data_IF_978301601993
#
_entry.id   IF_978301601993
#
_cell.length_a   1.000
_cell.length_b   1.000
_cell.length_c   1.000
_cell.angle_alpha   90.00
_cell.angle_beta   90.00
_cell.angle_gamma   90.00
#
_symmetry.space_group_name_H-M   'P 1'
#
loop_
_entity.id
_entity.type
_entity.pdbx_description
1 polymer ?
#
# COMPACT_ATOMS: atom_id res chain seq x y z
N UNK A 1 2.25 -9.67 4.67
CA UNK A 1 2.70 -10.84 5.48
C UNK A 1 1.25 -11.96 5.89
N UNK A 2 1.24 -13.01 5.25
CA UNK A 2 0.21 -14.08 5.82
C UNK A 2 0.91 -14.37 7.23
N UNK A 3 -0.55 -14.97 8.36
CA UNK A 3 -0.26 -15.64 9.25
C UNK A 3 1.06 -16.67 9.07
N UNK A 4 1.92 -17.03 9.89
CA UNK A 4 2.98 -18.09 10.07
C UNK A 4 2.19 -19.41 10.12
N UNK A 5 1.25 -19.55 11.33
CA UNK A 5 0.19 -20.47 11.81
C UNK A 5 -0.26 -20.86 10.97
N UNK A 6 -1.28 -19.95 9.94
CA UNK A 6 -2.19 -20.53 9.16
C UNK A 6 -1.06 -21.28 8.22
N UNK A 7 -0.29 -20.94 7.55
CA UNK A 7 1.33 -21.54 6.70
C UNK A 7 1.13 -22.98 7.08
N UNK A 8 1.78 -22.99 8.45
CA UNK A 8 2.14 -24.18 8.64
C UNK A 8 1.13 -24.86 8.81
N UNK A 9 -0.38 -24.84 9.33
CA UNK A 9 -1.34 -25.75 9.28
C UNK A 9 -2.19 -26.22 7.70
N UNK A 10 -1.60 -24.98 6.94
CA UNK A 10 -2.74 -25.19 5.48
C UNK A 10 -1.32 -24.69 4.33
N UNK A 11 -0.17 -25.62 4.32
CA UNK A 11 0.51 -25.20 3.69
C UNK A 11 0.28 -25.44 2.00
N UNK A 12 -0.68 -26.59 1.77
CA UNK A 12 -1.14 -26.61 0.13
C UNK A 12 -2.33 -25.53 -0.38
N UNK A 13 -2.91 -25.15 0.44
CA UNK A 13 -3.44 -23.63 0.52
C UNK A 13 -2.63 -22.58 -0.08
N UNK A 14 -1.57 -22.01 0.59
CA UNK A 14 -0.54 -21.26 0.57
C UNK A 14 -0.27 -21.37 -1.17
N UNK A 15 0.27 -22.95 -1.05
CA UNK A 15 0.81 -22.96 -2.48
C UNK A 15 -0.18 -22.98 -3.82
N UNK A 16 -1.59 -23.33 -3.87
CA UNK A 16 -2.63 -23.01 -4.06
C UNK A 16 -2.48 -21.75 -4.27
N UNK A 17 -2.73 -20.94 -3.57
CA UNK A 17 -2.70 -19.28 -3.70
C UNK A 17 -1.57 -18.23 -4.52
N UNK A 18 -0.35 -19.20 -4.25
CA UNK A 18 0.96 -18.99 -5.48
C UNK A 18 0.70 -19.40 -6.62
N UNK A 19 0.11 -20.70 -7.07
CA UNK A 19 -0.54 -21.31 -8.11
C UNK A 19 -0.99 -20.10 -9.31
N UNK A 20 -2.27 -19.77 -8.21
CA UNK A 20 -3.67 -19.14 -8.76
C UNK A 20 -2.71 -17.46 -9.01
N UNK A 21 -1.56 -16.95 -8.50
CA UNK A 21 -1.32 -15.60 -8.91
C UNK A 21 -0.33 -15.96 -9.63
N UNK A 22 0.06 -17.07 -10.23
CA UNK A 22 0.53 -17.36 -11.61
C UNK A 22 2.53 -17.08 -10.83
N UNK A 23 2.73 -17.62 -9.72
CA UNK A 23 4.53 -16.86 -8.98
C UNK A 23 4.68 -18.41 -8.84
N UNK A 24 4.91 -19.62 -9.51
CA UNK A 24 5.10 -21.34 -9.19
C UNK A 24 6.85 -21.03 -8.66
N UNK A 25 7.44 -20.02 -9.27
CA UNK A 25 8.92 -19.62 -8.43
C UNK A 25 8.37 -19.89 -6.93
N UNK A 26 8.07 -19.14 -5.80
CA UNK A 26 7.67 -19.11 -4.37
C UNK A 26 7.34 -20.00 -3.99
N UNK A 27 7.13 -21.19 -5.22
CA UNK A 27 6.22 -22.55 -4.37
C UNK A 27 7.60 -23.08 -3.33
N UNK A 28 8.86 -23.36 -3.28
CA UNK A 28 9.63 -23.97 -2.46
C UNK A 28 9.72 -23.06 -0.94
N UNK A 29 9.31 -21.85 -1.07
CA UNK A 29 10.08 -20.88 -0.02
C UNK A 29 8.39 -21.52 1.24
N UNK A 30 7.55 -22.09 0.55
CA UNK A 30 6.42 -22.52 1.85
C UNK A 30 7.18 -23.85 2.25
N UNK A 31 7.70 -24.35 1.47
CA UNK A 31 8.36 -26.07 2.42
C UNK A 31 9.82 -25.25 3.70
N UNK A 32 10.35 -24.00 2.60
CA UNK A 32 11.73 -24.06 3.67
C UNK A 32 11.38 -22.95 5.13
N UNK A 33 10.08 -22.14 4.88
CA UNK A 33 9.65 -21.49 5.81
C UNK A 33 8.90 -22.81 6.87
N UNK A 34 8.56 -23.59 6.60
CA UNK A 34 8.08 -24.72 7.78
C UNK A 34 9.74 -25.35 8.05
N UNK A 35 10.36 -25.50 7.95
CA UNK A 35 11.43 -26.25 7.67
C UNK A 35 12.00 -25.29 8.76
N UNK A 36 12.64 -24.22 8.82
CA UNK A 36 12.91 -22.75 9.31
C UNK A 36 11.95 -22.94 10.43
N UNK A 37 10.63 -22.86 10.28
CA UNK A 37 9.93 -22.66 11.82
C UNK A 37 10.02 -23.63 12.70
N UNK A 38 10.36 -25.04 12.36
CA UNK A 38 10.27 -26.32 13.03
C UNK A 38 11.72 -26.29 13.79
N UNK A 39 12.42 -25.82 13.45
CA UNK A 39 14.03 -25.53 13.80
C UNK A 39 14.01 -24.40 14.97
N UNK A 40 13.16 -22.89 14.14
CA UNK A 40 12.85 -21.72 15.64
C UNK A 40 12.36 -22.68 16.77
N UNK A 41 11.67 -23.27 16.51
CA UNK A 41 10.71 -23.84 17.54
C UNK A 41 11.30 -24.46 18.63
N UNK A 42 12.27 -25.54 18.11
CA UNK A 42 13.27 -26.43 18.88
C UNK A 42 14.07 -25.80 19.55
N UNK A 43 14.83 -24.97 19.09
CA UNK A 43 16.14 -23.90 19.09
C UNK A 43 15.15 -22.98 20.69
N UNK A 44 14.01 -22.52 20.48
CA UNK A 44 13.32 -21.79 21.94
C UNK A 44 13.14 -22.68 22.72
N UNK A 45 12.35 -23.88 22.45
CA UNK A 45 12.21 -24.98 23.58
C UNK A 45 13.31 -24.92 24.39
N UNK A 46 14.59 -25.55 23.73
CA UNK A 46 15.51 -25.69 24.33
C UNK A 46 16.57 -24.93 25.31
N UNK A 47 16.36 -23.66 24.81
CA UNK A 47 16.46 -22.45 25.46
C UNK A 47 15.55 -21.87 26.43
N UNK A 48 14.28 -22.69 26.45
CA UNK A 48 12.95 -22.13 28.30
C UNK A 48 13.54 -22.85 28.48
N UNK A 49 13.72 -24.50 27.99
CA UNK A 49 14.39 -25.42 28.94
C UNK A 49 15.50 -24.93 29.92
N UNK A 50 16.22 -24.86 29.50
CA UNK A 50 17.80 -23.87 30.02
C UNK A 50 17.69 -23.16 31.05
N UNK A 51 16.72 -21.66 30.83
CA UNK A 51 16.53 -20.75 31.54
C UNK A 51 15.31 -21.61 32.74
N UNK A 52 14.47 -22.32 32.58
CA UNK A 52 13.85 -23.64 33.66
C UNK A 52 14.75 -23.87 34.39
N UNK A 53 15.72 -24.13 34.19
CA UNK A 53 16.78 -25.38 34.47
C UNK A 53 17.73 -24.39 35.48
N UNK A 54 18.33 -23.49 34.60
CA UNK A 54 18.76 -22.09 35.66
C UNK A 54 18.03 -21.70 36.88
N UNK A 55 17.25 -21.71 37.17
CA UNK A 55 16.47 -21.41 38.16
C UNK A 55 16.51 -22.11 39.24
N UNK A 56 16.51 -23.80 38.55
CA UNK A 56 16.28 -24.86 39.96
C UNK A 56 17.85 -25.11 40.37
N UNK A 57 18.62 -25.06 39.42
CA UNK A 57 20.27 -25.69 40.11
C UNK A 57 20.52 -23.66 40.69
N UNK A 58 20.39 -22.97 40.65
CA UNK A 58 20.81 -21.31 41.31
C UNK A 58 20.11 -21.59 42.92
N UNK A 59 18.86 -22.55 42.94
CA UNK A 59 18.19 -22.79 44.19
C UNK A 59 18.92 -23.93 44.89
N UNK A 60 19.56 -24.79 44.22
CA UNK A 60 20.34 -25.95 44.52
C UNK A 60 21.40 -25.43 45.12
N UNK A 61 22.13 -24.82 44.40
CA UNK A 61 23.41 -23.98 44.78
C UNK A 61 23.40 -23.31 46.29
N UNK A 62 22.50 -22.52 46.43
CA UNK A 62 21.86 -22.11 47.78
C UNK A 62 22.04 -22.88 48.95
N UNK A 63 21.33 -23.81 48.60
CA UNK A 63 21.18 -24.96 49.50
C UNK A 63 22.03 -25.96 49.91
N UNK A 64 22.71 -26.15 48.65
CA UNK A 64 24.40 -26.94 48.99
C UNK A 64 25.32 -26.20 49.84
N UNK A 65 25.74 -24.74 49.52
CA UNK A 65 26.40 -23.82 50.14
C UNK A 65 26.11 -23.80 51.57
N UNK A 66 24.99 -23.80 51.99
CA UNK A 66 24.45 -23.76 53.26
C UNK A 66 24.72 -24.80 54.07
N UNK A 67 24.48 -26.23 53.29
CA UNK A 67 24.72 -27.83 54.13
C UNK A 67 26.51 -27.77 54.24
N UNK A 68 27.18 -26.78 53.30
CA UNK A 68 28.69 -26.77 53.45
C UNK A 68 29.42 -27.35 52.83
N UNK A 69 28.62 -28.16 51.30
CA UNK A 69 28.61 -29.25 50.67
C UNK A 69 29.37 -28.26 49.41
N UNK A 70 30.70 -27.91 49.45
CA UNK A 70 31.47 -26.96 48.78
C UNK A 70 31.52 -27.74 47.15
N UNK A 71 31.90 -28.82 46.98
CA UNK A 71 32.25 -29.31 45.88
C UNK A 71 31.57 -29.41 44.83
N UNK A 72 29.76 -30.09 45.62
CA UNK A 72 28.75 -30.29 44.55
C UNK A 72 28.26 -28.77 44.34
N UNK A 73 28.39 -27.90 44.86
CA UNK A 73 28.16 -26.48 44.65
C UNK A 73 29.15 -26.30 43.75
N UNK A 74 30.12 -26.61 43.50
CA UNK A 74 30.89 -26.07 42.30
C UNK A 74 30.84 -26.92 41.49
N UNK A 75 30.19 -27.86 41.40
CA UNK A 75 30.10 -29.27 40.02
C UNK A 75 28.61 -28.41 39.08
N UNK A 76 27.76 -27.51 40.71
CA UNK A 76 26.66 -27.17 39.77
C UNK A 76 26.46 -25.67 39.11
N UNK A 77 28.07 -25.44 39.63
CA UNK A 77 27.94 -23.55 39.23
C UNK A 77 28.93 -23.65 37.60
N UNK A 78 29.56 -24.89 37.61
CA UNK A 78 30.10 -25.71 36.41
C UNK A 78 29.09 -25.68 34.87
N UNK A 79 28.11 -26.51 35.94
CA UNK A 79 26.50 -26.95 34.86
C UNK A 79 25.95 -25.62 34.47
N UNK A 80 25.69 -24.53 35.51
CA UNK A 80 25.53 -22.97 35.48
C UNK A 80 26.20 -22.84 34.30
N UNK A 81 27.47 -22.43 34.14
CA UNK A 81 28.50 -21.84 33.31
C UNK A 81 28.03 -22.43 32.25
N UNK A 82 28.02 -23.70 31.72
CA UNK A 82 28.26 -24.78 30.47
C UNK A 82 25.90 -24.22 29.92
N UNK A 83 25.52 -24.25 30.59
CA UNK A 83 24.03 -24.02 30.30
C UNK A 83 24.17 -22.57 29.77
N UNK A 84 24.70 -21.46 30.37
CA UNK A 84 24.64 -19.55 29.81
C UNK A 84 25.45 -20.03 28.66
N UNK A 85 26.63 -20.57 28.71
CA UNK A 85 27.31 -20.66 26.81
C UNK A 85 25.96 -21.11 25.93
N UNK A 86 25.59 -22.58 26.46
CA UNK A 86 24.67 -22.95 25.36
C UNK A 86 23.12 -22.08 25.12
N UNK A 87 22.75 -21.44 26.48
CA UNK A 87 21.57 -20.40 25.88
C UNK A 87 22.20 -19.12 25.10
N UNK A 88 23.51 -18.47 25.34
CA UNK A 88 23.84 -17.45 24.20
C UNK A 88 23.87 -17.95 23.00
N UNK A 89 24.11 -18.90 22.46
CA UNK A 89 24.35 -19.72 21.05
C UNK A 89 22.68 -19.97 21.02
N UNK A 90 21.95 -20.87 21.44
CA UNK A 90 20.52 -20.54 21.19
C UNK A 90 19.22 -19.34 20.80
N UNK A 91 20.02 -18.34 21.42
CA UNK A 91 19.28 -17.03 21.07
C UNK A 91 19.86 -16.80 20.10
N UNK A 92 21.14 -16.54 19.94
CA UNK A 92 21.68 -16.22 18.51
C UNK A 92 21.22 -17.04 17.26
N UNK A 93 20.86 -18.42 17.30
CA UNK A 93 20.82 -19.31 16.26
C UNK A 93 18.61 -18.57 16.20
N UNK A 94 18.17 -18.80 17.21
CA UNK A 94 16.65 -17.81 17.60
C UNK A 94 16.60 -16.66 16.44
N UNK A 95 17.12 -16.21 16.75
CA UNK A 95 17.42 -14.66 15.83
C UNK A 95 17.88 -14.37 14.55
N UNK A 96 18.66 -15.31 14.22
CA UNK A 96 19.20 -15.24 12.46
C UNK A 96 17.79 -16.31 12.07
N UNK A 97 17.46 -17.50 12.91
CA UNK A 97 16.24 -17.93 11.92
C UNK A 97 15.20 -16.66 11.81
N UNK A 98 14.87 -16.15 13.16
CA UNK A 98 13.46 -15.59 13.04
C UNK A 98 13.77 -14.37 11.78
N UNK A 99 15.18 -13.89 11.69
CA UNK A 99 15.14 -12.63 10.25
C UNK A 99 14.91 -13.46 9.17
N UNK A 100 15.54 -14.51 8.64
CA UNK A 100 15.37 -15.39 7.97
C UNK A 100 13.77 -15.69 7.76
N UNK A 101 12.99 -16.30 8.21
CA UNK A 101 11.83 -16.60 8.23
C UNK A 101 11.17 -15.72 8.15
N UNK A 102 11.47 -14.67 8.63
CA UNK A 102 10.72 -13.09 8.08
C UNK A 102 10.56 -12.22 7.02
N UNK A 103 11.93 -12.77 6.77
CA UNK A 103 12.29 -12.58 5.14
C UNK A 103 11.70 -13.34 4.16
N UNK A 104 11.38 -14.31 4.18
CA UNK A 104 10.91 -15.30 3.06
C UNK A 104 9.15 -15.31 3.22
N UNK A 105 8.56 -15.20 4.45
CA UNK A 105 7.28 -14.77 4.74
C UNK A 105 6.87 -13.10 4.12
N UNK A 106 7.86 -12.12 4.07
CA UNK A 106 7.81 -11.19 3.23
C UNK A 106 7.50 -11.29 1.79
N UNK A 107 7.95 -12.41 1.33
CA UNK A 107 8.39 -12.24 -0.60
C UNK A 107 6.73 -13.31 -0.63
N UNK A 108 5.89 -14.09 0.61
CA UNK A 108 4.96 -15.01 0.56
C UNK A 108 3.91 -13.99 -0.02
N UNK A 109 2.88 -14.44 -1.11
CA UNK A 109 1.88 -13.38 -1.28
C UNK A 109 0.64 -13.70 -0.23
N UNK A 110 -0.17 -12.42 -0.08
CA UNK A 110 -1.30 -12.72 0.76
C UNK A 110 -2.28 -13.40 -0.05
N UNK A 111 -3.28 -14.02 0.95
CA UNK A 111 -4.15 -15.21 0.35
C UNK A 111 -5.15 -13.59 -0.51
N UNK A 112 -5.48 -14.27 -1.57
CA UNK A 112 -6.88 -13.17 -2.34
C UNK A 112 -7.86 -14.10 -1.53
N UNK A 113 -8.44 -13.21 -2.00
CA UNK A 113 -10.13 -13.42 -1.72
C UNK A 113 -11.00 -14.24 -2.98
N UNK A 114 -11.84 -15.23 -2.67
CA UNK A 114 -12.12 -16.17 -3.35
C UNK A 114 -13.14 -15.46 -4.52
N UNK A 115 -13.43 -14.28 -4.45
CA UNK A 115 -14.49 -14.01 -5.60
C UNK A 115 -13.48 -13.16 -6.52
N UNK A 116 -11.84 -13.21 -6.50
CA UNK A 116 -10.97 -12.88 -7.28
C UNK A 116 -10.79 -13.59 -8.71
N UNK A 117 -11.24 -13.24 -9.91
CA UNK A 117 -11.16 -13.46 -11.12
C UNK A 117 -9.19 -14.53 -11.03
N UNK A 118 -9.56 -15.25 -11.83
CA UNK A 118 -8.29 -16.12 -11.85
C UNK A 118 -7.82 -15.87 -13.52
N UNK A 119 -6.47 -15.04 -13.15
CA UNK A 119 -5.74 -14.63 -14.66
C UNK A 119 -4.74 -14.22 -14.24
N UNK A 120 -3.92 -14.20 -15.49
CA UNK A 120 -2.36 -14.22 -15.85
C UNK A 120 -2.24 -12.56 -15.65
N UNK A 121 -2.71 -11.67 -16.00
CA UNK A 121 -2.02 -10.28 -16.53
C UNK A 121 -3.79 -9.52 -16.61
N UNK A 122 -2.85 -7.92 -16.39
CA UNK A 122 -4.31 -6.51 -16.49
C UNK A 122 -4.83 -7.11 -17.90
N UNK A 123 -4.36 -7.64 -19.21
CA UNK A 123 -5.26 -7.81 -19.91
C UNK A 123 -6.52 -9.29 -19.53
N UNK A 124 -6.78 -9.76 -18.27
CA UNK A 124 -7.65 -10.61 -17.93
C UNK A 124 -8.27 -10.45 -16.57
N UNK A 125 -8.36 -8.76 -16.85
CA UNK A 125 -9.08 -8.10 -15.63
C UNK A 125 -10.60 -7.82 -16.11
N UNK A 126 -11.59 -7.98 -15.31
CA UNK A 126 -12.88 -8.02 -15.18
C UNK A 126 -13.54 -6.80 -15.31
N UNK A 127 -14.50 -6.49 -16.28
CA UNK A 127 -15.52 -4.88 -16.11
C UNK A 127 -16.19 -5.61 -15.42
N UNK A 128 -16.28 -4.31 -14.11
CA UNK A 128 -17.91 -4.69 -12.96
C UNK A 128 -19.07 -4.20 -13.69
N UNK A 129 -18.68 -2.80 -13.79
CA UNK A 129 -19.56 -1.94 -14.29
C UNK A 129 -19.17 -0.34 -15.07
N UNK A 130 -20.10 0.46 -15.69
CA UNK A 130 -19.66 1.22 -16.16
C UNK A 130 -20.76 2.42 -15.65
N UNK A 131 -20.43 3.52 -15.39
CA UNK A 131 -21.01 4.87 -14.47
C UNK A 131 -20.59 5.83 -15.83
N UNK A 132 -22.36 6.49 -16.23
CA UNK A 132 -21.89 7.76 -16.88
C UNK A 132 -21.75 7.07 -18.21
N UNK A 133 -22.45 8.01 -19.68
CA UNK A 133 -21.94 7.49 -20.83
C UNK A 133 -21.39 7.77 -21.29
N UNK A 134 -19.83 7.15 -21.87
CA UNK A 134 -19.05 7.58 -22.88
C UNK A 134 -19.80 8.50 -24.20
N UNK A 135 -19.48 10.09 -24.36
CA UNK A 135 -19.43 10.44 -25.36
C UNK A 135 -18.01 10.79 -26.26
N UNK A 136 -18.22 10.42 -27.18
CA UNK A 136 -17.29 10.81 -28.37
C UNK A 136 -17.42 12.39 -29.46
N UNK A 137 -17.43 13.64 -29.08
CA UNK A 137 -17.56 14.39 -30.12
C UNK A 137 -17.29 14.71 -31.08
N UNK A 138 -18.16 15.41 -32.63
CA UNK A 138 -17.60 15.09 -33.74
C UNK A 138 -16.71 16.20 -34.21
N UNK A 139 -15.67 16.41 -32.99
CA UNK A 139 -14.43 17.61 -33.25
C UNK A 139 -13.28 16.47 -32.91
N UNK A 140 -11.88 16.92 -33.61
CA UNK A 140 -10.97 16.09 -33.14
C UNK A 140 -10.56 16.39 -31.74
N UNK A 141 -9.84 16.03 -30.52
CA UNK A 141 -9.52 15.75 -29.20
C UNK A 141 -7.60 15.81 -29.61
N UNK A 142 -7.58 16.96 -29.67
CA UNK A 142 -5.61 16.87 -29.77
C UNK A 142 -5.40 16.21 -28.53
N UNK A 143 -3.62 16.15 -28.46
CA UNK A 143 -3.10 15.42 -27.36
C UNK A 143 -3.24 16.18 -26.11
N UNK A 144 -3.54 15.72 -25.10
CA UNK A 144 -3.54 16.60 -23.49
C UNK A 144 -2.24 17.33 -23.33
N UNK A 145 -1.58 17.48 -24.01
CA UNK A 145 -0.31 18.54 -23.91
C UNK A 145 -0.51 19.50 -24.10
N UNK A 146 -0.89 19.17 -25.73
CA UNK A 146 -0.80 20.18 -27.38
C UNK A 146 -2.40 21.09 -26.30
N UNK A 147 -3.67 21.00 -25.90
CA UNK A 147 -4.47 21.27 -25.04
C UNK A 147 -3.71 22.72 -24.02
N UNK A 148 -2.96 21.50 -23.27
CA UNK A 148 -2.44 22.74 -22.12
C UNK A 148 -1.20 23.65 -22.32
N UNK A 149 -0.57 23.57 -23.45
CA UNK A 149 0.36 24.20 -24.20
C UNK A 149 -0.32 25.55 -25.12
N UNK A 150 -1.66 25.52 -25.29
CA UNK A 150 -2.28 26.16 -26.27
C UNK A 150 -3.22 27.56 -25.38
N UNK A 151 -3.08 26.29 -24.04
CA UNK A 151 -3.73 27.13 -23.15
C UNK A 151 -2.64 27.87 -22.20
N UNK A 152 -1.26 27.95 -22.49
CA UNK A 152 -0.65 28.55 -21.83
C UNK A 152 0.10 27.91 -20.36
N UNK A 153 -1.06 26.34 -20.09
CA UNK A 153 -0.89 25.69 -18.81
C UNK A 153 0.10 24.66 -18.91
N UNK A 154 1.24 24.27 -19.36
CA UNK A 154 2.33 23.37 -19.02
C UNK A 154 3.30 23.70 -19.42
N UNK A 155 4.91 23.54 -18.95
CA UNK A 155 5.75 23.64 -19.59
C UNK A 155 7.14 22.67 -19.44
N UNK A 156 7.18 21.69 -20.30
CA UNK A 156 7.43 20.52 -19.98
C UNK A 156 8.80 20.65 -20.46
N UNK A 157 9.22 22.06 -21.23
CA UNK A 157 10.94 21.84 -21.75
C UNK A 157 11.89 22.72 -20.73
N UNK A 158 11.16 23.23 -20.47
CA UNK A 158 11.68 23.75 -18.30
C UNK A 158 12.15 22.63 -17.93
N UNK A 159 11.06 21.93 -17.26
CA UNK A 159 10.97 20.70 -16.34
C UNK A 159 12.24 20.07 -16.77
N UNK A 160 12.28 19.56 -18.15
CA UNK A 160 13.11 19.07 -18.56
C UNK A 160 14.88 19.37 -18.24
N UNK A 161 14.78 20.81 -18.26
CA UNK A 161 16.41 21.14 -18.15
C UNK A 161 16.62 21.30 -16.52
N UNK A 162 15.70 21.77 -15.60
CA UNK A 162 15.76 21.32 -14.23
C UNK A 162 15.60 20.48 -13.32
N UNK A 163 14.84 19.14 -14.21
CA UNK A 163 14.86 17.89 -13.22
C UNK A 163 14.64 16.47 -14.06
N UNK A 164 14.76 16.73 -15.55
CA UNK A 164 15.24 15.98 -16.46
C UNK A 164 13.61 15.70 -16.80
N UNK A 165 13.73 14.16 -17.69
CA UNK A 165 12.06 13.61 -18.37
C UNK A 165 11.30 13.01 -16.93
N UNK A 166 10.07 13.14 -17.42
CA UNK A 166 9.10 12.92 -16.37
C UNK A 166 8.52 14.05 -15.18
N UNK A 167 8.86 14.74 -15.45
CA UNK A 167 8.47 16.00 -14.83
C UNK A 167 7.81 17.15 -15.67
N UNK A 168 7.21 18.36 -14.76
CA UNK A 168 6.32 19.08 -15.36
C UNK A 168 6.60 20.42 -14.74
N UNK A 169 6.18 21.68 -15.12
CA UNK A 169 5.46 22.78 -14.87
C UNK A 169 4.16 23.32 -14.89
N UNK A 170 3.29 23.45 -14.33
CA UNK A 170 2.00 23.70 -14.55
C UNK A 170 1.59 25.53 -14.20
N UNK A 171 0.90 26.07 -15.35
CA UNK A 171 0.97 27.17 -15.13
C UNK A 171 -0.16 27.14 -15.06
N UNK A 172 -0.68 29.01 -15.02
CA UNK A 172 -2.12 30.11 -15.51
C UNK A 172 -3.19 28.92 -14.94
N UNK A 173 -4.18 28.71 -15.35
CA UNK A 173 -5.58 27.93 -14.99
C UNK A 173 -5.20 26.76 -14.88
N UNK A 174 -4.53 26.16 -15.62
CA UNK A 174 -3.93 24.53 -15.45
C UNK A 174 -3.93 24.39 -14.36
N UNK A 175 -2.72 24.95 -13.86
CA UNK A 175 -2.71 24.72 -12.41
C UNK A 175 -3.30 25.05 -11.28
N UNK A 176 -4.57 26.31 -11.40
CA UNK A 176 -5.52 26.59 -10.83
C UNK A 176 -6.73 25.17 -11.16
N UNK A 177 -6.59 25.09 -12.08
CA UNK A 177 -7.55 23.67 -11.78
C UNK A 177 -7.02 22.53 -11.12
N UNK A 178 -5.97 22.03 -11.22
CA UNK A 178 -4.81 21.04 -10.59
C UNK A 178 -5.33 21.42 -9.34
N UNK A 179 -5.49 22.40 -8.47
CA UNK A 179 -5.20 22.76 -7.02
C UNK A 179 -7.06 22.97 -6.56
N UNK A 180 -7.72 23.19 -8.08
CA UNK A 180 -9.52 22.87 -7.69
C UNK A 180 -9.79 21.91 -7.42
N UNK A 181 -9.18 21.15 -7.98
CA UNK A 181 -9.63 19.34 -7.87
C UNK A 181 -9.15 18.68 -6.16
N UNK A 182 -7.54 19.33 -6.47
CA UNK A 182 -7.32 18.52 -4.90
C UNK A 182 -8.37 19.23 -3.94
N UNK A 183 -8.42 20.38 -3.91
CA UNK A 183 -9.09 20.87 -2.78
C UNK A 183 -10.04 20.41 -3.03
N UNK A 184 -10.92 20.02 -3.67
CA UNK A 184 -12.57 20.27 -4.14
C UNK A 184 -12.63 18.59 -3.68
N UNK A 185 -12.02 17.36 -4.05
CA UNK A 185 -11.39 16.16 -3.77
C UNK A 185 -11.27 15.65 -1.97
N UNK A 186 -10.66 16.64 -1.24
CA UNK A 186 -10.33 17.03 0.15
C UNK A 186 -11.70 17.55 1.08
N UNK A 187 -12.19 18.32 0.77
CA UNK A 187 -13.39 18.44 0.73
C UNK A 187 -14.51 17.73 0.71
N UNK A 188 -14.24 17.11 -0.50
CA UNK A 188 -15.75 15.76 -0.63
C UNK A 188 -15.16 14.81 0.18
N UNK A 189 -14.35 14.21 0.48
CA UNK A 189 -14.01 13.20 1.63
C UNK A 189 -14.77 13.27 3.05
N UNK A 190 -13.82 15.04 3.14
CA UNK A 190 -14.07 15.15 4.93
C UNK A 190 -15.93 15.22 4.81
N UNK A 191 -16.53 15.46 3.65
CA UNK A 191 -17.93 15.61 3.95
C UNK A 191 -18.56 14.00 3.88
N UNK A 192 -17.93 13.06 3.62
CA UNK A 192 -18.33 11.81 3.71
C UNK A 192 -17.72 11.01 5.34
N UNK A 193 -17.19 11.91 6.21
CA UNK A 193 -16.61 11.58 7.61
C UNK A 193 -15.57 11.05 7.94
N UNK A 194 -14.33 11.07 5.98
CA UNK A 194 -13.07 11.39 6.59
C UNK A 194 -12.32 12.55 7.66
N UNK A 195 -11.39 11.70 8.02
CA UNK A 195 -10.31 12.97 8.94
C UNK A 195 -9.49 13.51 8.21
N UNK A 196 -9.14 14.66 7.55
CA UNK A 196 -8.30 15.02 7.43
C UNK A 196 -7.00 14.93 7.71
N UNK A 197 -5.69 14.39 7.38
CA UNK A 197 -4.49 15.12 7.61
C UNK A 197 -3.29 15.21 6.85
N UNK A 198 -2.46 15.91 7.54
CA UNK A 198 -1.16 16.12 6.61
C UNK A 198 -0.23 15.49 7.25
N UNK A 199 0.49 13.86 6.88
CA UNK A 199 0.97 13.16 7.18
C UNK A 199 2.89 13.80 6.40
N UNK A 200 3.82 13.01 7.17
CA UNK A 200 5.07 13.29 6.91
C UNK A 200 5.09 12.19 5.56
N UNK A 201 6.20 13.50 4.49
CA UNK A 201 6.55 12.82 2.89
C UNK A 201 7.53 12.34 2.86
N UNK A 202 8.41 11.56 3.93
CA UNK A 202 9.90 11.21 4.10
C UNK A 202 9.31 9.84 4.95
N UNK A 203 9.61 8.67 5.02
CA UNK A 203 8.76 7.36 6.12
C UNK A 203 10.59 6.83 6.35
N UNK A 204 10.76 6.12 7.30
CA UNK A 204 11.93 5.15 7.96
C UNK A 204 11.74 3.82 6.62
N UNK A 205 12.68 2.89 6.31
CA UNK A 205 12.83 1.86 5.94
C UNK A 205 12.34 0.52 6.52
N UNK A 206 11.85 1.25 8.31
CA UNK A 206 10.76 0.00 9.02
C UNK A 206 9.15 0.06 8.43
N UNK A 207 8.75 1.51 7.71
CA UNK A 207 7.20 1.71 7.60
C UNK A 207 7.67 1.17 6.27
N UNK A 208 8.34 1.28 5.11
CA UNK A 208 8.48 1.04 3.90
C UNK A 208 8.55 -0.43 3.51
N UNK A 209 9.23 -1.39 4.12
CA UNK A 209 9.00 -2.38 4.36
C UNK A 209 7.67 -3.33 4.95
N UNK A 210 6.92 -2.44 5.70
CA UNK A 210 5.47 -2.67 5.96
C UNK A 210 4.49 -2.53 5.33
N UNK A 211 4.46 -1.18 4.13
CA UNK A 211 3.84 -1.37 3.52
C UNK A 211 3.12 -1.98 1.81
N UNK A 212 4.75 -2.31 1.50
CA UNK A 212 4.91 -2.80 0.12
C UNK A 212 5.57 -3.84 0.15
N UNK A 213 5.65 -4.45 -0.93
CA UNK A 213 7.01 -5.77 -1.08
C UNK A 213 8.02 -5.50 -1.45
N UNK A 214 9.22 -6.22 -1.81
CA UNK A 214 10.37 -5.79 -1.88
C UNK A 214 10.49 -4.97 -3.17
N UNK A 215 9.87 -5.78 -4.04
CA UNK A 215 10.07 -5.53 -5.67
C UNK A 215 9.22 -4.21 -6.01
N UNK A 216 8.12 -3.62 -5.34
CA UNK A 216 7.74 -2.53 -5.15
C UNK A 216 8.45 -1.09 -4.97
N UNK A 217 9.12 -1.63 -3.72
CA UNK A 217 10.17 -1.04 -3.09
C UNK A 217 11.35 -0.60 -4.02
N UNK A 218 12.01 -1.61 -4.57
CA UNK A 218 12.98 -1.47 -5.77
C UNK A 218 12.90 -0.52 -6.88
N UNK A 219 11.19 -0.64 -7.33
CA UNK A 219 11.11 -0.09 -8.51
C UNK A 219 10.23 1.28 -8.06
N UNK A 220 9.66 1.58 -6.67
CA UNK A 220 9.38 2.86 -6.99
C UNK A 220 9.62 3.99 -5.68
N UNK A 221 10.71 3.42 -4.90
CA UNK A 221 10.86 4.52 -3.86
C UNK A 221 12.51 4.99 -4.11
N UNK A 222 12.47 6.55 -3.96
CA UNK A 222 13.83 7.37 -3.87
C UNK A 222 14.05 7.05 -2.26
N UNK A 223 15.30 6.67 -2.33
CA UNK A 223 15.93 6.96 -0.90
C UNK A 223 16.81 7.87 -0.45
N UNK A 224 16.69 8.68 0.74
CA UNK A 224 17.64 9.45 0.99
C UNK A 224 18.93 8.96 1.35
N UNK A 225 20.09 9.27 0.23
CA UNK A 225 21.44 9.34 0.60
C UNK A 225 22.13 9.44 2.00
N UNK A 226 22.58 8.65 3.00
CA UNK A 226 23.06 9.17 4.23
C UNK A 226 22.27 8.88 4.93
N UNK A 227 20.58 8.91 4.68
CA UNK A 227 19.88 8.61 5.73
C UNK A 227 18.56 7.49 5.74
N UNK A 228 18.14 6.54 7.25
CA UNK A 228 17.04 5.97 7.11
C UNK A 228 15.71 6.67 6.57
N UNK A 229 15.77 7.44 5.71
CA UNK A 229 15.10 7.94 4.72
C UNK A 229 14.17 7.20 3.34
N UNK A 230 13.50 7.84 2.67
CA UNK A 230 12.31 7.61 1.84
C UNK A 230 11.38 8.39 1.64
N UNK A 231 11.88 9.08 0.08
CA UNK A 231 10.17 10.12 -0.16
C UNK A 231 8.65 8.77 -0.56
N UNK A 232 7.91 9.36 0.03
CA UNK A 232 6.58 8.78 0.01
C UNK A 232 6.22 8.54 -2.05
N UNK A 233 5.80 7.45 -1.92
CA UNK A 233 5.07 7.03 -3.60
C UNK A 233 3.77 7.49 -3.06
N UNK A 234 2.96 7.25 -2.29
CA UNK A 234 1.60 7.99 -1.57
C UNK A 234 1.45 8.20 -0.64
N UNK A 235 -0.11 8.96 -0.35
CA UNK A 235 0.36 9.86 1.36
C UNK A 235 -0.35 8.31 2.12
N UNK A 236 -0.35 7.18 1.57
CA UNK A 236 -1.09 5.56 2.24
C UNK A 236 0.05 5.17 3.04
N UNK A 237 1.08 5.55 2.72
CA UNK A 237 2.46 4.65 3.30
C UNK A 237 2.76 5.25 4.79
N UNK A 238 2.69 6.91 4.90
CA UNK A 238 2.34 7.47 5.80
C UNK A 238 1.62 7.40 6.70
N UNK A 239 -0.13 7.27 6.51
CA UNK A 239 -0.96 7.31 6.74
C UNK A 239 -1.37 5.94 7.99
N UNK A 240 -0.97 4.47 7.10
CA UNK A 240 -1.04 3.47 7.61
C UNK A 240 0.29 3.53 8.07
N UNK A 241 1.71 3.82 8.22
CA UNK A 241 2.94 3.90 9.01
C UNK A 241 2.30 4.65 10.21
N UNK A 242 1.24 5.66 10.42
CA UNK A 242 1.23 6.32 11.82
C UNK A 242 0.82 5.25 12.58
N UNK A 243 0.14 3.88 12.63
CA UNK A 243 -0.24 3.38 13.44
C UNK A 243 0.51 1.97 13.46
N UNK A 244 2.25 2.29 13.27
CA UNK A 244 3.01 1.50 13.57
C UNK A 244 3.29 0.87 15.00
N UNK A 245 3.73 -0.23 15.46
CA UNK A 245 3.62 -1.13 17.08
C UNK A 245 2.13 -0.45 17.97
N UNK A 246 1.24 0.19 17.17
CA UNK A 246 0.14 0.14 18.04
C UNK A 246 -0.60 -0.70 18.37
N UNK A 247 -1.42 -0.64 19.71
CA UNK A 247 -2.71 -1.22 19.88
C UNK A 247 -3.96 -0.57 19.85
N UNK A 248 -5.10 -0.90 19.11
CA UNK A 248 -5.77 0.10 19.10
C UNK A 248 -6.69 -0.22 19.85
N UNK A 249 -7.38 0.37 20.20
CA UNK A 249 -8.63 -0.08 21.35
C UNK A 249 -10.15 -0.07 20.25
N UNK A 250 -10.79 -1.06 20.56
CA UNK A 250 -11.31 -1.58 19.52
C UNK A 250 -12.70 -0.81 19.03
N UNK A 251 -13.35 0.14 20.28
CA UNK A 251 -14.36 1.37 20.30
C UNK A 251 -13.70 2.86 19.34
N UNK A 252 -12.21 2.93 18.64
CA UNK A 252 -12.00 3.68 18.21
C UNK A 252 -11.57 3.25 16.57
N UNK A 253 -12.07 2.30 16.10
CA UNK A 253 -12.34 1.73 15.08
C UNK A 253 -13.62 2.21 14.61
N UNK A 254 -13.76 2.34 13.27
CA UNK A 254 -12.68 2.49 12.51
C UNK A 254 -11.82 3.84 12.30
N UNK A 255 -10.87 3.29 11.83
CA UNK A 255 -9.90 4.95 11.48
C UNK A 255 -10.20 5.15 10.38
N UNK A 256 -11.15 6.22 9.94
CA UNK A 256 -10.75 6.66 8.23
C UNK A 256 -10.33 8.24 8.08
N UNK A 257 -9.38 8.09 7.41
CA UNK A 257 -8.43 9.10 7.07
C UNK A 257 -8.14 9.52 5.63
N UNK A 258 -8.15 10.68 5.76
CA UNK A 258 -7.67 11.58 3.84
C UNK A 258 -6.81 12.43 4.12
N UNK A 259 -6.28 12.12 2.70
CA UNK A 259 -4.37 13.00 2.87
C UNK A 259 -3.95 13.40 1.37
N UNK A 260 -3.97 14.55 1.18
CA UNK A 260 -3.24 14.97 0.49
C UNK A 260 -1.34 14.46 0.40
N UNK A 261 -0.92 14.79 -0.71
CA UNK A 261 0.58 14.33 -0.73
C UNK A 261 1.30 14.31 -2.13
N UNK A 262 2.76 15.32 -2.03
CA UNK A 262 2.82 14.86 -3.13
C UNK A 262 3.47 13.37 -3.34
N UNK A 263 3.84 12.85 -4.33
CA UNK A 263 4.14 11.20 -4.36
C UNK A 263 5.04 11.35 -5.55
N UNK A 264 6.14 10.72 -4.86
CA UNK A 264 7.68 10.37 -5.77
C UNK A 264 7.70 9.05 -6.23
N UNK A 265 7.97 8.73 -7.75
CA UNK A 265 8.13 6.91 -8.13
C UNK A 265 9.14 7.34 -8.89
N UNK A 266 9.90 6.35 -9.10
CA UNK A 266 10.95 6.04 -10.03
C UNK A 266 10.63 5.47 -11.02
N UNK A 267 9.44 4.96 -11.61
CA UNK A 267 9.21 4.39 -12.41
C UNK A 267 10.19 3.51 -13.49
N UNK A 268 10.63 2.51 -12.46
CA UNK A 268 11.59 1.78 -13.14
C UNK A 268 10.92 0.81 -14.09
N UNK A 269 11.63 0.53 -15.06
CA UNK A 269 10.98 -0.34 -16.07
C UNK A 269 9.40 -0.08 -16.51
N UNK A 270 8.83 0.98 -16.33
CA UNK A 270 7.23 1.15 -17.11
C UNK A 270 8.02 1.63 -18.49
N UNK A 271 7.57 1.27 -19.58
CA UNK A 271 8.00 1.32 -20.97
C UNK A 271 6.57 1.41 -22.29
N UNK A 272 6.66 2.66 -22.55
CA UNK A 272 5.03 1.93 -23.09
C UNK A 272 4.79 3.79 -23.97
N UNK A 273 4.11 3.69 -24.49
CA UNK A 273 3.43 4.67 -26.08
C UNK A 273 3.01 6.11 -25.34
N UNK A 274 2.91 5.83 -24.04
CA UNK A 274 2.68 7.17 -23.29
C UNK A 274 3.81 7.81 -22.41
N UNK A 275 4.99 7.80 -22.91
CA UNK A 275 6.40 8.62 -22.33
C UNK A 275 5.72 10.47 -22.66
N UNK A 276 5.23 10.52 -23.28
CA UNK A 276 4.78 12.17 -23.56
C UNK A 276 3.73 12.84 -22.40
N UNK A 277 4.22 13.54 -21.70
CA UNK A 277 3.25 14.34 -21.30
C UNK A 277 3.29 13.97 -19.49
N UNK A 278 1.83 14.04 -19.18
CA UNK A 278 1.57 13.93 -17.75
C UNK A 278 1.10 12.62 -17.07
N UNK A 279 0.81 11.60 -18.30
CA UNK A 279 0.76 10.18 -17.63
C UNK A 279 1.25 9.28 -16.93
N UNK A 280 2.61 9.15 -17.72
CA UNK A 280 3.87 8.48 -16.47
C UNK A 280 5.03 9.35 -16.04
N UNK A 281 4.58 10.23 -14.71
CA UNK A 281 5.78 11.16 -14.21
C UNK A 281 6.35 10.25 -13.15
N UNK A 282 7.44 11.15 -12.41
CA UNK A 282 8.29 10.70 -11.39
C UNK A 282 7.55 11.40 -9.97
N UNK A 283 7.34 12.60 -10.44
CA UNK A 283 6.04 13.48 -9.38
C UNK A 283 5.13 13.96 -9.53
N UNK A 284 3.81 14.02 -9.03
CA UNK A 284 2.92 14.19 -8.54
C UNK A 284 2.11 14.57 -7.60
N UNK A 285 0.78 14.94 -7.52
CA UNK A 285 -0.11 14.93 -6.03
C UNK A 285 -0.90 13.95 -6.42
N UNK A 286 -1.34 13.82 -5.11
CA UNK A 286 -2.52 12.86 -4.51
C UNK A 286 -3.64 13.19 -3.37
N UNK A 287 -4.45 13.09 -3.77
CA UNK A 287 -5.69 12.96 -2.53
C UNK A 287 -5.86 11.04 -2.20
N UNK A 288 -5.76 10.91 -1.06
CA UNK A 288 -5.92 9.63 -1.13
C UNK A 288 -6.60 9.14 -0.01
N UNK A 289 -6.99 8.08 0.07
CA UNK A 289 -7.86 7.47 1.35
C UNK A 289 -7.60 6.35 2.09
N UNK A 290 -7.46 6.05 3.33
CA UNK A 290 -7.21 4.72 4.26
C UNK A 290 -8.56 4.69 5.21
N UNK A 291 -8.80 3.10 5.45
CA UNK A 291 -9.38 2.88 6.16
C UNK A 291 -8.54 1.61 7.41
N UNK A 292 -8.37 1.68 8.25
CA UNK A 292 -8.29 0.63 9.15
C UNK A 292 -9.70 0.07 10.02
N UNK A 293 -9.45 -0.86 10.10
CA UNK A 293 -11.18 -1.50 10.54
C UNK A 293 -11.06 -3.15 11.01
N UNK A 294 -12.19 -3.67 11.78
CA UNK A 294 -12.34 -4.83 11.92
C UNK A 294 -11.87 -5.49 10.65
N UNK A 295 -11.58 -6.89 11.26
CA UNK A 295 -11.61 -8.18 9.77
C UNK A 295 -13.15 -7.97 9.30
N UNK A 296 -14.04 -8.20 9.88
CA UNK A 296 -15.80 -8.62 9.37
C UNK A 296 -15.64 -7.24 8.38
N UNK A 297 -15.44 -6.00 8.91
CA UNK A 297 -15.81 -4.88 8.21
C UNK A 297 -15.14 -4.16 7.08
N UNK A 298 -13.80 -5.02 7.05
CA UNK A 298 -13.40 -4.88 5.49
C UNK A 298 -13.82 -5.32 3.50
N UNK A 299 -15.09 -5.61 3.97
CA UNK A 299 -15.97 -5.67 2.43
C UNK A 299 -16.76 -4.86 2.25
N UNK A 300 -17.56 -4.48 3.55
CA UNK A 300 -18.25 -2.95 3.69
C UNK A 300 -17.23 -1.67 3.26
N UNK A 301 -15.96 -1.65 3.92
CA UNK A 301 -15.23 -0.65 3.42
C UNK A 301 -14.67 -0.38 2.25
N UNK A 302 -14.28 -1.72 1.81
CA UNK A 302 -13.82 -1.62 0.51
C UNK A 302 -14.84 -0.86 -0.71
N UNK A 303 -15.87 -1.57 -0.74
CA UNK A 303 -17.28 -1.01 -1.32
C UNK A 303 -17.55 0.26 -1.33
N UNK A 304 -17.22 0.73 0.13
CA UNK A 304 -17.33 2.62 0.04
C UNK A 304 -16.23 3.20 -0.48
N UNK A 305 -15.15 2.90 -0.48
CA UNK A 305 -13.92 2.94 -0.46
C UNK A 305 -13.68 3.36 -2.04
N UNK A 306 -14.07 2.08 -3.12
CA UNK A 306 -14.28 2.47 -4.58
C UNK A 306 -15.37 3.23 -5.13
N UNK A 307 -16.94 3.26 -4.23
CA UNK A 307 -17.51 4.19 -4.55
C UNK A 307 -17.49 5.62 -4.51
N UNK A 308 -16.59 5.98 -3.57
CA UNK A 308 -16.13 7.25 -3.27
C UNK A 308 -15.03 7.82 -4.49
N UNK A 309 -14.49 6.77 -5.19
CA UNK A 309 -13.74 7.49 -6.62
C UNK A 309 -14.72 8.03 -7.29
N UNK A 310 -15.58 6.19 -7.60
CA UNK A 310 -16.35 7.05 -8.71
C UNK A 310 -17.75 8.00 -8.51
N UNK A 311 -18.04 8.37 -7.52
CA UNK A 311 -18.89 9.61 -6.83
C UNK A 311 -17.95 10.66 -7.05
N UNK A 312 -16.96 10.76 -6.86
CA UNK A 312 -16.25 12.06 -7.45
C UNK A 312 -15.85 12.68 -8.57
N UNK A 313 -15.57 11.32 -9.41
CA UNK A 313 -15.12 11.43 -10.92
C UNK A 313 -16.79 11.97 -11.71
N UNK A 314 -17.71 11.57 -11.15
CA UNK A 314 -19.16 11.41 -11.60
C UNK A 314 -19.61 12.83 -11.24
N UNK A 315 -19.25 13.06 -10.60
CA UNK A 315 -19.79 14.70 -10.12
C UNK A 315 -18.95 15.70 -10.99
N UNK A 316 -17.95 15.28 -11.49
CA UNK A 316 -17.20 16.05 -12.25
C UNK A 316 -17.45 15.62 -13.92
N UNK A 317 -18.82 15.23 -14.14
CA UNK A 317 -19.61 15.11 -15.09
C UNK A 317 -18.43 13.68 -16.41
N UNK A 318 -17.38 13.06 -15.42
CA UNK A 318 -16.52 12.58 -16.00
C UNK A 318 -16.75 10.67 -15.99
N UNK A 319 -17.08 10.13 -16.76
CA UNK A 319 -17.51 8.58 -17.65
C UNK A 319 -16.75 7.72 -16.93
N UNK A 320 -16.57 6.68 -15.96
CA UNK A 320 -15.99 6.31 -15.36
C UNK A 320 -16.30 4.65 -16.02
N UNK A 321 -15.41 3.55 -15.61
CA UNK A 321 -15.91 2.32 -15.28
C UNK A 321 -14.95 1.75 -13.80
N UNK A 322 -15.45 0.66 -13.67
CA UNK A 322 -14.78 -0.57 -12.94
C UNK A 322 -14.05 -1.64 -12.87
N UNK A 323 -13.12 -2.20 -13.04
CA UNK A 323 -12.50 -3.60 -13.30
C UNK A 323 -11.80 -4.43 -11.96
N UNK A 324 -12.46 -4.96 -12.14
CA UNK A 324 -11.37 -6.22 -10.74
C UNK A 324 -10.56 -6.57 -11.43
N UNK A 325 -9.10 -6.15 -10.49
CA UNK A 325 -7.94 -7.03 -11.30
C UNK A 325 -7.88 -8.72 -10.70
N UNK A 326 -7.47 -9.40 -12.17
CA UNK A 326 -7.29 -10.88 -11.56
C UNK A 326 -6.10 -11.26 -10.51
N UNK A 327 -6.07 -12.26 -10.70
CA UNK A 327 -5.43 -12.89 -9.71
C UNK A 327 -3.30 -12.66 -9.56
N UNK A 328 -3.17 -12.93 -11.06
CA UNK A 328 -2.08 -12.36 -11.46
C UNK A 328 -1.58 -11.38 -11.48
N UNK A 329 -2.40 -10.23 -11.62
CA UNK A 329 -2.27 -8.81 -11.68
C UNK A 329 -2.24 -8.64 -10.33
N UNK A 330 -2.63 -8.70 -9.30
CA UNK A 330 -2.86 -8.39 -7.95
C UNK A 330 -1.41 -8.07 -7.63
N UNK A 331 -1.08 -7.47 -6.62
CA UNK A 331 0.06 -6.78 -5.98
C UNK A 331 0.77 -8.07 -4.69
N UNK A 332 1.29 -8.48 -4.42
CA UNK A 332 1.74 -9.82 -3.26
C UNK A 332 0.91 -8.87 -2.28
N UNK A 333 0.70 -7.54 -1.50
CA UNK A 333 0.27 -7.49 -0.27
C UNK A 333 -1.44 -7.78 -0.59
N UNK A 334 -1.80 -7.43 -1.25
CA UNK A 334 -3.39 -7.44 -1.98
C UNK A 334 -4.21 -8.22 -1.74
N UNK A 335 -5.24 -8.58 -0.72
CA UNK A 335 -6.32 -9.60 -1.04
C UNK A 335 -7.03 -9.38 -2.15
N UNK A 336 -7.84 -8.13 -2.65
CA UNK A 336 -8.77 -7.62 -3.75
C UNK A 336 -7.99 -6.13 -4.42
N UNK A 337 -8.29 -6.02 -5.43
CA UNK A 337 -8.42 -4.55 -5.90
C UNK A 337 -9.32 -4.45 -6.87
N UNK A 338 -9.60 -2.78 -6.89
CA UNK A 338 -10.71 -2.42 -8.45
C UNK A 338 -10.09 -1.28 -8.42
N UNK A 339 -9.74 -0.81 -10.06
CA UNK A 339 -9.29 -0.41 -10.51
C UNK A 339 -10.37 0.88 -11.08
N UNK A 340 -10.37 1.65 -10.78
CA UNK A 340 -11.61 3.14 -11.79
C UNK A 340 -10.56 3.29 -12.49
N UNK A 341 -11.21 3.59 -13.87
CA UNK A 341 -11.23 3.96 -15.14
C UNK A 341 -12.06 4.41 -15.86
N UNK A 342 -10.95 5.70 -16.03
CA UNK A 342 -11.89 6.78 -16.74
C UNK A 342 -11.85 7.15 -18.37
N UNK A 343 -12.96 7.38 -18.81
CA UNK A 343 -13.22 7.34 -20.35
C UNK A 343 -12.69 8.71 -21.30
N UNK A 344 -11.46 8.10 -22.36
CA UNK A 344 -10.90 8.94 -23.11
C UNK A 344 -11.53 9.18 -24.63
N UNK A 345 -12.30 10.27 -24.17
CA UNK A 345 -13.11 10.38 -25.57
C UNK A 345 -11.91 10.68 -27.17
N UNK A 346 -10.48 10.98 -27.09
CA UNK A 346 -9.76 11.32 -27.55
C UNK A 346 -9.34 9.43 -28.29
N UNK A 347 -8.95 8.89 -27.09
CA UNK A 347 -8.70 7.56 -27.17
C UNK A 347 -9.90 5.78 -27.76
N UNK A 348 -11.14 6.24 -27.09
CA UNK A 348 -12.39 5.77 -27.59
C UNK A 348 -12.04 4.80 -26.29
N UNK A 349 -11.21 4.45 -25.48
CA UNK A 349 -11.15 3.53 -24.65
C UNK A 349 -11.25 4.56 -22.91
N UNK A 350 -11.08 3.48 -22.19
CA UNK A 350 -11.09 3.64 -20.23
C UNK A 350 -9.44 3.50 -19.87
N UNK A 351 -8.73 4.41 -19.61
CA UNK A 351 -8.03 4.26 -18.55
C UNK A 351 -7.76 4.61 -16.90
N UNK A 352 -6.84 4.00 -16.01
CA UNK A 352 -6.64 4.01 -14.71
C UNK A 352 -6.71 5.34 -14.54
N UNK A 353 -7.64 5.52 -13.71
CA UNK A 353 -7.40 6.64 -12.80
C UNK A 353 -7.42 6.61 -10.94
N UNK A 354 -7.32 5.56 -10.20
CA UNK A 354 -7.45 5.09 -8.95
C UNK A 354 -7.07 4.07 -9.07
N UNK A 355 -6.73 3.27 -7.94
CA UNK A 355 -6.58 1.74 -7.59
C UNK A 355 -7.30 1.96 -6.22
N UNK A 356 -8.50 1.16 -5.83
CA UNK A 356 -8.68 0.58 -4.62
C UNK A 356 -8.26 -0.93 -4.02
N UNK A 357 -7.80 -1.14 -2.94
CA UNK A 357 -7.01 -2.02 -2.16
C UNK A 357 -7.44 -2.27 -1.35
N UNK A 358 -7.52 -3.87 -0.58
CA UNK A 358 -7.97 -4.91 0.54
C UNK A 358 -6.82 -5.28 0.98
N UNK A 359 -5.87 -4.91 1.55
CA UNK A 359 -4.47 -5.90 2.05
C UNK A 359 -4.96 -6.30 3.12
N UNK A 360 -6.28 -6.33 3.71
CA UNK A 360 -6.31 -7.69 5.17
C UNK A 360 -5.49 -7.10 6.05
N UNK A 361 -5.04 -7.98 6.51
CA UNK A 361 -4.16 -8.25 7.91
C UNK A 361 -2.99 -8.22 7.49
N UNK A 362 -2.08 -7.83 6.04
CA UNK A 362 -1.10 -7.93 5.66
C UNK A 362 0.22 -6.75 6.21
N UNK A 363 -0.75 -5.32 5.93
CA UNK A 363 0.30 -4.44 6.59
C UNK A 363 0.15 -4.75 8.06
N UNK A 364 -0.90 -4.51 8.44
CA UNK A 364 -0.88 -4.30 10.27
C UNK A 364 0.03 -5.87 10.60
N UNK A 365 0.15 -7.12 10.30
CA UNK A 365 1.41 -7.75 10.63
C UNK A 365 2.34 -7.65 10.85
N UNK A 366 3.03 -7.05 9.12
CA UNK A 366 4.70 -6.16 9.42
C UNK A 366 4.44 -5.11 10.39
N UNK A 367 3.39 -3.92 10.62
CA UNK A 367 4.10 -2.86 11.08
C UNK A 367 3.13 -3.26 12.48
N UNK A 368 2.98 -4.51 13.35
CA UNK A 368 2.47 -4.72 14.31
C UNK A 368 1.23 -3.85 14.85
N UNK A 369 0.30 -3.60 13.82
CA UNK A 369 -1.17 -2.62 13.84
C UNK A 369 -2.15 -4.05 14.78
N UNK A 370 -2.23 -3.95 15.86
CA UNK A 370 -2.98 -4.91 16.83
C UNK A 370 -4.50 -3.87 17.60
N UNK A 371 -5.50 -4.82 17.29
CA UNK A 371 -6.40 -3.93 18.12
C UNK A 371 -6.86 -4.95 19.21
N UNK A 372 -7.21 -3.88 20.43
CA UNK A 372 -7.52 -4.45 21.35
C UNK A 372 -9.15 -4.94 22.08
N UNK A 373 -9.52 -6.26 21.67
CA UNK A 373 -11.06 -6.72 21.58
C UNK A 373 -11.07 -7.85 22.65
N UNK A 374 -12.56 -8.04 22.57
CA UNK A 374 -13.37 -8.37 24.06
C UNK A 374 -12.42 -9.45 24.18
N UNK A 375 -12.47 -10.52 22.85
CA UNK A 375 -11.90 -11.51 22.91
C UNK A 375 -10.51 -11.98 22.70
N UNK A 376 -9.70 -10.46 23.20
CA UNK A 376 -8.37 -10.50 22.75
C UNK A 376 -7.98 -9.52 21.82
N UNK A 377 -6.36 -9.85 21.83
CA UNK A 377 -5.90 -8.84 20.50
C UNK A 377 -6.06 -9.74 19.24
N UNK A 378 -6.05 -8.98 18.58
CA UNK A 378 -6.53 -9.58 16.73
C UNK A 378 -5.04 -8.28 15.90
N UNK A 379 -4.98 -8.67 14.88
CA UNK A 379 -4.51 -7.72 13.65
C UNK A 379 -5.21 -7.02 13.02
N UNK A 380 -5.50 -5.44 12.97
CA UNK A 380 -6.34 -4.74 12.22
C UNK A 380 -6.45 -5.18 10.76
N UNK A 381 -7.50 -4.84 9.90
CA UNK A 381 -7.26 -4.86 8.40
C UNK A 381 -7.09 -3.32 7.73
N UNK A 382 -6.30 -3.05 6.85
CA UNK A 382 -6.12 -2.06 6.12
C UNK A 382 -6.80 -2.32 5.03
N UNK A 383 -7.09 -0.62 4.30
CA UNK A 383 -7.45 -0.65 2.63
C UNK A 383 -7.06 0.51 2.41
N UNK A 384 -7.35 0.72 1.13
CA UNK A 384 -6.90 1.92 0.26
C UNK A 384 -7.49 2.30 -0.53
N UNK A 385 -7.92 3.75 -1.20
CA UNK A 385 -8.06 4.33 -2.98
C UNK A 385 -7.56 5.49 -2.93
N UNK A 386 -6.96 5.50 -4.29
CA UNK A 386 -6.91 7.25 -4.61
C UNK A 386 -8.31 7.77 -4.71
N UNK A 387 -8.41 8.71 -3.72
CA UNK A 387 -9.19 9.96 -4.36
C UNK A 387 -9.47 10.19 -5.73
N UNK A 388 -7.98 11.33 -5.85
CA UNK A 388 -8.00 11.65 -7.22
C UNK A 388 -5.95 12.07 -7.21
N UNK A 389 -5.65 11.61 -8.55
CA UNK A 389 -4.32 11.85 -8.86
C UNK A 389 -4.44 12.78 -10.07
N UNK A 390 -4.06 14.23 -9.78
CA UNK A 390 -4.26 15.04 -10.83
C UNK A 390 -3.97 14.91 -12.29
N UNK A 391 -2.46 14.50 -12.51
CA UNK A 391 -2.17 13.86 -13.59
C UNK A 391 -2.94 13.49 -14.27
N UNK A 392 -3.23 12.32 -14.16
CA UNK A 392 -4.28 11.12 -15.06
C UNK A 392 -5.77 11.88 -15.18
N UNK A 393 -6.06 12.53 -14.10
CA UNK A 393 -7.80 13.24 -13.68
C UNK A 393 -7.62 14.23 -15.02
N UNK A 394 -6.05 15.10 -14.95
CA UNK A 394 -6.59 16.08 -15.40
C UNK A 394 -6.66 15.56 -17.14
N UNK A 395 -5.69 14.84 -17.64
CA UNK A 395 -6.38 14.31 -18.58
C UNK A 395 -7.89 13.45 -19.67
N UNK A 396 -8.34 13.28 -18.31
CA UNK A 396 -9.77 12.58 -18.36
C UNK A 396 -10.38 14.11 -18.47
N UNK A 397 -10.07 14.73 -17.53
CA UNK A 397 -10.52 16.15 -17.42
C UNK A 397 -10.67 17.11 -18.88
N UNK A 398 -9.67 17.47 -19.30
CA UNK A 398 -9.47 18.21 -20.17
C UNK A 398 -10.18 17.23 -21.78
N UNK A 399 -9.99 16.13 -21.89
CA UNK A 399 -10.49 15.70 -22.95
C UNK A 399 -12.07 15.22 -23.02
N UNK A 400 -12.85 15.14 -22.01
CA UNK A 400 -14.12 15.37 -21.80
C UNK A 400 -15.08 16.41 -21.51
N UNK A 401 -14.08 17.70 -20.88
CA UNK A 401 -14.72 19.38 -21.32
C UNK A 401 -14.43 20.06 -22.08
N UNK A 402 -13.49 20.02 -23.12
CA UNK A 402 -12.81 20.31 -24.29
C UNK A 402 -14.45 20.52 -24.79
N UNK A 403 -14.11 21.94 -25.90
CA UNK A 403 -15.71 22.18 -26.57
C UNK A 403 -14.99 22.81 -28.08
N UNK A 404 -15.58 23.12 -28.55
CA UNK A 404 -15.08 23.05 -30.45
C UNK A 404 -14.70 24.34 -30.44
N UNK A 405 -14.91 25.28 -29.40
CA UNK A 405 -14.09 26.66 -29.80
C UNK A 405 -12.77 26.58 -29.14
N UNK A 406 -12.32 25.00 -28.36
CA UNK A 406 -10.80 24.94 -27.99
C UNK A 406 -11.13 25.72 -26.22
N UNK A 407 -12.24 25.74 -25.63
CA UNK A 407 -12.01 26.35 -24.53
C UNK A 407 -12.46 24.67 -23.61
N UNK A 408 -11.90 25.16 -21.76
CA UNK A 408 -12.78 23.35 -21.33
C UNK A 408 -13.59 24.39 -20.35
N UNK A 409 -14.66 23.60 -20.44
CA UNK A 409 -15.74 24.11 -19.84
C UNK A 409 -15.46 23.45 -18.31
N UNK A 410 -15.60 24.30 -16.99
CA UNK A 410 -15.63 23.85 -15.77
C UNK A 410 -16.89 23.34 -15.27
N UNK A 411 -16.92 22.51 -14.34
CA UNK A 411 -18.20 21.61 -14.13
C UNK A 411 -18.62 22.45 -12.64
N UNK A 412 -19.69 22.40 -12.42
CA UNK A 412 -20.61 23.23 -11.34
C UNK A 412 -19.59 23.23 -9.76
N UNK A 413 -19.24 21.85 -9.81
CA UNK A 413 -18.97 21.74 -8.52
C UNK A 413 -16.82 22.25 -8.07
N UNK A 414 -16.96 22.12 -9.03
CA UNK A 414 -15.37 22.71 -9.05
C UNK A 414 -15.48 24.34 -9.34
N UNK A 415 -16.18 25.27 -9.66
CA UNK A 415 -16.12 26.45 -10.23
C UNK A 415 -15.51 26.95 -8.98
N UNK A 416 -16.96 26.78 -7.36
CA UNK A 416 -16.16 28.00 -6.60
C UNK A 416 -14.36 27.52 -5.83
N UNK A 417 -14.01 26.65 -6.09
CA UNK A 417 -12.75 26.61 -5.87
C UNK A 417 -11.85 27.06 -7.47
N UNK A 418 -12.36 27.38 -8.34
CA UNK A 418 -11.79 28.72 -9.59
C UNK A 418 -11.96 29.87 -9.46
N UNK A 419 -12.60 29.98 -7.91
CA UNK A 419 -13.54 31.74 -7.97
C UNK A 419 -14.51 31.87 -8.89
N UNK A 420 -15.31 30.86 -9.26
CA UNK A 420 -16.77 31.18 -10.17
C UNK A 420 -16.18 31.16 -11.52
N UNK A 421 -15.11 30.52 -12.07
CA UNK A 421 -14.99 30.92 -13.02
C UNK A 421 -15.65 29.48 -13.82
N UNK A 422 -16.19 29.51 -15.11
CA UNK A 422 -16.94 28.45 -15.68
C UNK A 422 -16.18 27.93 -16.46
N UNK A 423 -15.17 28.71 -17.24
CA UNK A 423 -14.86 28.05 -18.68
C UNK A 423 -13.34 28.55 -18.83
N UNK A 424 -11.94 27.78 -18.73
CA UNK A 424 -10.96 28.06 -19.28
C UNK A 424 -10.80 28.74 -20.90
N UNK A 425 -9.98 29.41 -20.80
CA UNK A 425 -9.60 30.33 -22.26
C UNK A 425 -8.18 30.22 -22.95
#
# INVERSE_FOLDING_TARGET
MIDIKFLRENPEAVKENIRKKFQDRKLPLVDEVIELDVESRKAKQEADDLRSNRNKISKEIGALMGQGKKEEAEAKKAEVAANAKRLEELETKEAELEEKIKKIMMTIPNIIDPSVPIGKDDSENVEIKKYGEPAVPDFEIPYHTDIMEKLEGIDLDSARKVAGNGFYYLMGDIARLHSAVIAYARDFMIGRGFTYCVPPFMIRSSVVTGVMSFDEMDAMMYKIEGEDLYLIGTSEHSMIGKFIDTIIPEEKLPQTLTSYSPCFRKEKGAHGLEERGVYRIHQFEKQEMIVVCKPEESKMWFEKLWQNTVDLFRSMDIPVRTIECCSGDLADLKVKSYDVEAWSPRQKKYFEVGSCSNLGDAQARRLKIRVNGENGKYFAHTLNNTVVAPPRMLIAFLENNLQADGTIKIPEVLRPYMGGQSVIK
#
